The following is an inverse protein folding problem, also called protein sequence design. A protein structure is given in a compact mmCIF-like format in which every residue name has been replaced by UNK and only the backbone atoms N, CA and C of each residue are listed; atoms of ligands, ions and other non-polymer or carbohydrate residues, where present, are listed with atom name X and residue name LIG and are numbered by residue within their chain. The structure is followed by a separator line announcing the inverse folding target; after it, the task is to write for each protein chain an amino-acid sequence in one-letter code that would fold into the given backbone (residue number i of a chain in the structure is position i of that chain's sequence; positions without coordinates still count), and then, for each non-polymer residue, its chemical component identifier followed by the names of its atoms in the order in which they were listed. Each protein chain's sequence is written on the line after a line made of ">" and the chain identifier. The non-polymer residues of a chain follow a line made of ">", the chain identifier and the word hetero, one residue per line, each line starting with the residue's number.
data_IF_288111398173
#
_entry.id   IF_288111398173
#
_cell.length_a   1.000
_cell.length_b   1.000
_cell.length_c   1.000
_cell.angle_alpha   90.00
_cell.angle_beta   90.00
_cell.angle_gamma   90.00
#
_symmetry.space_group_name_H-M   'P 1'
#
loop_
_entity.id
_entity.type
_entity.pdbx_description
1 polymer ?
#
# COMPACT_ATOMS: atom_id res chain seq x y z
N UNK A 1 13.72 3.83 -13.24
CA UNK A 1 12.60 3.89 -14.19
C UNK A 1 12.03 4.94 -14.31
N UNK A 2 11.21 5.26 -13.10
CA UNK A 2 10.55 6.49 -12.78
C UNK A 2 11.35 7.59 -13.39
N UNK A 3 12.68 8.04 -13.06
CA UNK A 3 13.91 9.37 -13.12
C UNK A 3 13.73 9.14 -15.30
N UNK A 4 13.74 7.91 -15.96
CA UNK A 4 13.98 8.19 -17.21
C UNK A 4 12.14 8.45 -17.99
N UNK A 5 11.05 7.94 -17.10
CA UNK A 5 9.64 8.40 -17.60
C UNK A 5 9.77 10.09 -17.39
N UNK A 6 9.73 10.42 -16.04
CA UNK A 6 10.29 12.11 -15.69
C UNK A 6 10.89 13.23 -17.01
N UNK A 7 11.70 12.31 -17.95
CA UNK A 7 11.99 13.04 -18.90
C UNK A 7 10.90 13.43 -19.70
N UNK A 8 10.16 12.33 -20.18
CA UNK A 8 8.98 12.63 -21.10
C UNK A 8 7.75 13.11 -20.81
N UNK A 9 7.23 13.07 -19.23
CA UNK A 9 6.04 13.46 -18.59
C UNK A 9 5.94 14.03 -17.50
N UNK A 10 4.97 15.30 -17.47
CA UNK A 10 5.40 15.76 -16.59
C UNK A 10 4.78 14.78 -14.80
N UNK A 11 5.50 15.87 -13.67
CA UNK A 11 5.65 14.70 -12.57
C UNK A 11 3.76 14.75 -12.21
N UNK A 12 2.85 15.18 -12.52
CA UNK A 12 0.91 14.87 -12.18
C UNK A 12 0.68 13.72 -13.67
N UNK A 13 1.42 13.09 -14.34
CA UNK A 13 1.14 12.20 -15.55
C UNK A 13 1.46 11.15 -15.18
N UNK A 14 2.37 10.77 -13.76
CA UNK A 14 2.66 9.46 -13.22
C UNK A 14 2.50 9.16 -12.22
N UNK A 15 2.24 7.84 -11.76
CA UNK A 15 1.95 7.04 -10.52
C UNK A 15 2.85 5.99 -10.56
N UNK A 16 3.38 5.76 -9.35
CA UNK A 16 3.81 4.12 -8.74
C UNK A 16 2.88 3.05 -8.54
N UNK A 17 2.47 2.31 -9.03
CA UNK A 17 1.90 1.04 -8.94
C UNK A 17 3.17 -0.09 -8.37
N UNK A 18 3.37 -0.35 -7.27
CA UNK A 18 4.10 -1.27 -6.67
C UNK A 18 3.72 -2.89 -5.93
N UNK A 19 4.06 -3.99 -6.34
CA UNK A 19 4.34 -5.20 -5.76
C UNK A 19 5.12 -5.85 -4.56
N UNK A 20 4.23 -5.85 -3.49
CA UNK A 20 5.00 -6.38 -2.30
C UNK A 20 5.46 -7.41 -2.31
N UNK A 21 5.64 -8.56 -3.66
CA UNK A 21 6.55 -9.84 -3.82
C UNK A 21 7.35 -10.13 -2.47
N UNK A 22 8.38 -8.92 -3.06
CA UNK A 22 9.94 -9.17 -2.59
C UNK A 22 9.84 -8.46 -1.37
N UNK A 23 8.70 -7.57 -0.98
CA UNK A 23 9.24 -6.98 0.49
C UNK A 23 9.50 -5.21 -0.15
N UNK A 24 9.58 -5.05 -1.21
CA UNK A 24 10.10 -3.68 -1.98
C UNK A 24 9.53 -2.48 -1.73
N UNK A 25 7.78 -2.58 -1.91
CA UNK A 25 7.02 -1.75 -2.37
C UNK A 25 7.08 -0.55 -1.28
N UNK A 26 7.04 -0.52 -0.07
CA UNK A 26 6.70 0.60 0.26
C UNK A 26 8.66 1.73 0.13
N UNK A 27 9.39 0.52 0.22
CA UNK A 27 10.92 1.24 -0.67
C UNK A 27 10.82 2.12 -1.41
N UNK A 28 10.40 1.27 -2.54
CA UNK A 28 10.22 1.88 -3.72
C UNK A 28 9.23 3.25 -4.02
N UNK A 29 8.21 2.77 -3.00
CA UNK A 29 7.35 3.82 -2.63
C UNK A 29 8.04 5.24 -2.41
N UNK A 30 8.67 5.16 -0.70
CA UNK A 30 9.29 5.81 -0.61
C UNK A 30 10.31 6.73 -1.37
N UNK A 31 11.31 5.80 -2.41
CA UNK A 31 12.18 6.69 -3.12
C UNK A 31 11.32 7.04 -4.18
N UNK A 32 10.59 6.96 -5.08
CA UNK A 32 9.42 7.64 -5.94
C UNK A 32 8.94 8.89 -4.96
N UNK A 33 8.83 8.94 -4.00
CA UNK A 33 8.21 10.50 -3.21
C UNK A 33 9.25 11.32 -3.47
N UNK A 34 10.52 11.08 -3.29
CA UNK A 34 11.83 11.65 -2.62
C UNK A 34 12.20 12.15 -4.17
N UNK A 35 11.65 11.14 -5.27
CA UNK A 35 11.46 12.68 -6.44
C UNK A 35 10.36 13.40 -6.97
N UNK A 36 9.57 13.39 -5.96
CA UNK A 36 8.50 13.84 -6.29
C UNK A 36 7.01 13.82 -6.72
N UNK A 37 6.98 12.54 -6.83
CA UNK A 37 5.72 11.15 -7.14
C UNK A 37 4.71 11.12 -6.42
N UNK A 38 3.52 11.93 -6.89
CA UNK A 38 2.62 11.90 -5.34
C UNK A 38 1.54 10.93 -5.38
N UNK A 39 1.04 10.39 -6.71
CA UNK A 39 -0.02 9.27 -7.06
C UNK A 39 0.38 7.89 -6.92
N UNK A 40 -0.24 6.89 -6.10
CA UNK A 40 0.62 5.51 -5.84
C UNK A 40 -0.64 4.72 -5.60
N UNK A 41 -0.83 3.64 -6.50
CA UNK A 41 -1.48 2.42 -6.37
C UNK A 41 -1.59 1.49 -5.25
N UNK A 42 -2.19 1.32 -4.70
CA UNK A 42 -2.32 0.60 -3.62
C UNK A 42 -3.49 -0.69 -3.63
N UNK A 43 -3.36 -1.26 -2.88
CA UNK A 43 -4.53 -2.59 -2.80
C UNK A 43 -5.26 -2.65 -1.33
N UNK A 44 -6.10 -2.30 -0.73
CA UNK A 44 -6.73 -2.63 0.74
C UNK A 44 -6.40 -4.02 1.32
N UNK A 45 -6.55 -4.29 2.12
CA UNK A 45 -5.74 -5.41 3.06
C UNK A 45 -4.44 -6.07 1.94
N UNK A 46 -3.76 -5.17 1.27
CA UNK A 46 -2.98 -6.06 0.23
C UNK A 46 -3.63 -7.14 -0.61
N UNK A 47 -5.19 -6.78 -1.34
CA UNK A 47 -5.93 -7.62 -2.16
C UNK A 47 -4.40 -7.38 -3.90
N UNK A 48 -4.97 -8.78 -3.80
CA UNK A 48 -4.58 -8.90 -5.46
C UNK A 48 -3.46 -10.35 -4.89
N UNK A 49 -2.48 -10.47 -6.09
CA UNK A 49 -1.82 -11.72 -5.93
C UNK A 49 -2.90 -12.80 -6.46
N UNK A 50 -2.04 -13.99 -7.50
CA UNK A 50 -2.16 -14.58 -8.08
C UNK A 50 -2.57 -16.23 -8.08
N UNK A 51 -3.79 -16.56 -7.79
CA UNK A 51 -3.80 -17.80 -6.87
C UNK A 51 -3.54 -19.67 -7.84
N UNK A 52 -2.79 -18.80 -9.27
CA UNK A 52 -2.19 -20.22 -9.74
C UNK A 52 -0.10 -19.31 -9.27
N UNK A 53 0.16 -18.58 -8.82
CA UNK A 53 1.48 -18.07 -8.51
C UNK A 53 1.51 -18.41 -7.03
N UNK A 54 2.16 -19.22 -6.79
CA UNK A 54 2.27 -19.76 -4.99
C UNK A 54 3.07 -18.74 -4.58
N UNK A 55 2.80 -17.85 -3.39
CA UNK A 55 4.10 -16.35 -2.85
C UNK A 55 3.63 -15.23 -3.14
N UNK A 56 3.02 -15.19 -4.48
CA UNK A 56 3.14 -14.10 -4.67
C UNK A 56 2.13 -13.06 -3.75
N UNK A 57 2.57 -12.22 -2.77
CA UNK A 57 1.71 -11.00 -1.62
C UNK A 57 1.19 -10.53 -2.85
N UNK A 58 1.43 -9.79 -3.76
CA UNK A 58 0.58 -8.80 -5.03
C UNK A 58 1.12 -7.50 -4.65
N UNK A 59 0.01 -6.87 -4.86
CA UNK A 59 -0.06 -5.40 -4.46
C UNK A 59 0.35 -4.51 -3.38
N UNK A 60 1.29 -3.36 -3.34
CA UNK A 60 1.47 -3.43 -1.58
C UNK A 60 -0.23 -2.98 -0.71
N UNK A 61 -0.14 -3.25 0.31
CA UNK A 61 -1.32 -2.63 0.89
C UNK A 61 -1.77 -1.12 1.02
N UNK A 62 -2.71 -1.09 0.79
CA UNK A 62 -3.31 0.65 1.01
C UNK A 62 -2.53 1.54 2.53
N UNK A 63 -3.17 -0.01 3.85
CA UNK A 63 -2.76 0.49 5.01
C UNK A 63 -1.42 0.43 5.80
N UNK A 64 -0.38 0.04 4.78
CA UNK A 64 0.48 0.16 4.99
C UNK A 64 1.50 1.35 4.43
N UNK A 65 1.03 1.77 3.17
CA UNK A 65 1.29 3.16 2.56
C UNK A 65 1.25 3.97 3.58
N UNK A 66 -0.64 3.98 3.26
CA UNK A 66 -0.79 5.55 4.47
C UNK A 66 -0.59 5.28 5.90
N UNK A 67 0.09 4.39 6.66
CA UNK A 67 0.71 4.31 7.88
C UNK A 67 2.31 4.87 7.67
N UNK A 68 2.80 4.46 6.98
CA UNK A 68 4.03 5.14 6.48
C UNK A 68 3.90 6.57 5.98
N UNK A 69 3.17 7.09 5.69
CA UNK A 69 3.00 8.75 4.91
C UNK A 69 2.49 9.24 6.29
N UNK A 70 1.22 8.58 6.72
CA UNK A 70 1.24 9.19 7.99
C UNK A 70 2.19 9.70 8.97
N UNK A 71 2.98 8.81 9.18
CA UNK A 71 3.65 8.48 10.24
C UNK A 71 5.07 9.24 9.73
N UNK A 72 4.92 10.13 8.51
CA UNK A 72 6.31 11.09 8.18
C UNK A 72 5.52 12.37 8.22
N UNK A 73 4.29 12.65 8.29
CA UNK A 73 3.81 13.56 8.43
C UNK A 73 3.33 14.40 7.27
N UNK A 74 3.09 12.88 6.12
CA UNK A 74 2.16 13.51 4.82
C UNK A 74 1.02 13.60 4.94
N UNK A 75 -0.10 14.41 4.71
CA UNK A 75 -1.26 14.25 4.09
C UNK A 75 -2.10 13.49 3.40
N UNK A 76 -2.85 12.64 3.34
CA UNK A 76 -3.75 11.72 2.41
C UNK A 76 -4.40 12.01 2.17
N UNK A 77 -5.43 12.91 3.01
CA UNK A 77 -6.87 12.53 3.31
C UNK A 77 -7.57 11.47 3.84
N UNK A 78 -6.98 10.62 3.93
CA UNK A 78 -7.53 8.86 4.39
C UNK A 78 -7.64 8.98 5.48
N UNK A 79 -8.96 8.21 6.32
CA UNK A 79 -9.01 8.11 7.57
C UNK A 79 -8.40 6.88 7.63
N UNK A 80 -7.08 6.53 8.67
CA UNK A 80 -6.82 5.25 8.54
C UNK A 80 -7.49 3.99 9.46
N UNK A 81 -8.32 4.94 10.37
CA UNK A 81 -8.76 3.49 11.53
C UNK A 81 -10.24 2.74 10.27
N UNK A 82 -10.78 4.07 9.70
CA UNK A 82 -11.99 3.25 8.82
C UNK A 82 -11.19 2.73 7.59
N UNK A 83 -10.21 3.21 7.38
CA UNK A 83 -9.79 2.08 5.84
C UNK A 83 -9.24 0.29 6.70
N UNK A 84 -9.03 0.88 7.93
CA UNK A 84 -8.93 -1.12 8.83
C UNK A 84 -9.91 -1.42 8.59
N UNK A 85 -11.17 -0.90 8.98
CA UNK A 85 -12.41 -1.20 9.22
C UNK A 85 -12.92 -1.94 7.63
N UNK A 86 -12.60 -1.32 6.90
CA UNK A 86 -12.72 -1.80 5.41
C UNK A 86 -12.16 -2.98 4.95
N UNK A 87 -10.74 -3.15 5.28
CA UNK A 87 -9.86 -4.01 4.99
C UNK A 87 -9.76 -5.57 5.84
N UNK A 88 -10.63 -5.44 7.08
CA UNK A 88 -10.96 -6.12 7.78
C UNK A 88 -12.28 -6.70 7.48
N UNK A 89 -13.53 -6.27 7.05
CA UNK A 89 -14.21 -6.20 6.16
C UNK A 89 -14.33 -7.36 5.17
N UNK A 90 -13.26 -7.14 4.07
CA UNK A 90 -12.90 -8.06 2.96
C UNK A 90 -12.19 -9.01 3.18
N UNK A 91 -11.64 -8.68 4.04
CA UNK A 91 -10.64 -10.46 4.31
C UNK A 91 -11.34 -11.39 5.78
N UNK A 92 -12.39 -10.98 6.38
CA UNK A 92 -13.64 -11.77 6.94
C UNK A 92 -14.14 -11.74 5.83
N UNK A 93 -15.00 -11.89 5.01
CA UNK A 93 -15.49 -11.93 4.11
C UNK A 93 -15.12 -13.36 3.04
N UNK A 94 -13.24 -12.75 2.84
CA UNK A 94 -12.69 -13.54 1.78
C UNK A 94 -11.75 -15.11 2.71
N UNK A 95 -12.39 -14.82 4.40
CA UNK A 95 -11.76 -15.87 5.26
C UNK A 95 -10.73 -16.26 5.17
N UNK A 96 -10.14 -14.99 4.93
CA UNK A 96 -8.30 -14.96 5.08
C UNK A 96 -7.57 -13.54 6.02
N UNK A 97 -6.63 -13.66 6.45
CA UNK A 97 -6.14 -12.26 7.13
C UNK A 97 -5.78 -11.23 6.30
N UNK A 98 -5.53 -10.14 6.38
CA UNK A 98 -5.09 -9.10 5.91
C UNK A 98 -3.20 -9.30 5.39
N UNK A 99 -3.52 -8.92 4.47
CA UNK A 99 -1.66 -8.74 4.09
C UNK A 99 -0.76 -7.43 4.64
N UNK A 100 -1.42 -7.09 4.83
CA UNK A 100 -1.08 -5.74 5.58
C UNK A 100 -0.62 -5.92 6.82
N UNK A 101 0.65 -5.21 6.79
CA UNK A 101 1.76 -6.05 8.49
C UNK A 101 0.90 -4.31 9.33
N UNK A 102 0.55 -3.38 9.10
CA UNK A 102 0.08 -1.97 9.73
C UNK A 102 -1.22 -2.66 10.46
N UNK A 103 -1.97 -3.29 9.22
CA UNK A 103 -3.40 -3.64 9.89
C UNK A 103 -3.53 -4.40 10.87
N UNK A 104 -2.91 -5.85 10.44
CA UNK A 104 -2.54 -6.60 11.49
C UNK A 104 -2.35 -6.10 12.91
N UNK A 105 -0.94 -5.31 13.37
CA UNK A 105 -1.07 -5.11 14.34
C UNK A 105 -1.91 -4.18 15.11
N UNK A 106 -2.24 -3.26 14.32
CA UNK A 106 -3.39 -2.02 14.56
C UNK A 106 -4.62 -2.34 14.99
N UNK A 107 -4.96 -3.46 14.60
CA UNK A 107 -6.47 -4.44 15.23
C UNK A 107 -6.00 -5.54 15.70
N UNK A 108 -4.75 -5.90 15.97
CA UNK A 108 -4.58 -6.69 17.14
C UNK A 108 -4.57 -5.62 18.49
N UNK A 109 -4.16 -4.48 18.72
CA UNK A 109 -4.18 -3.36 19.52
C UNK A 109 -5.56 -2.77 20.22
N UNK A 110 -6.89 -3.11 18.76
CA UNK A 110 -7.69 -2.91 19.26
C UNK A 110 -8.38 -3.66 20.08
N UNK A 111 -7.93 -4.89 20.18
CA UNK A 111 -8.63 -6.08 21.16
C UNK A 111 -8.35 -6.07 22.57
N UNK A 112 -7.18 -5.42 22.54
CA UNK A 112 -7.01 -4.96 23.73
C UNK A 112 -7.48 -4.33 24.47
#
# INVERSE_FOLDING_TARGET
>A
AMEAALRHYDIDEVSGHFHDTYGQALANTLATLEMGVWQFDTSVAGLGGCPYAKGATGNVASEDVVYMLHGMDIETGIDLDKLLDAGKFISDFLERKPNSRAANAMLNKRLD
#
